data_IF_503987955452
#
_entry.id   IF_503987955452
#
_cell.length_a   1.000
_cell.length_b   1.000
_cell.length_c   1.000
_cell.angle_alpha   90.00
_cell.angle_beta   90.00
_cell.angle_gamma   90.00
#
_symmetry.space_group_name_H-M   'P 1'
#
loop_
_entity.id
_entity.type
_entity.pdbx_description
1 polymer ?
#
# COMPACT_ATOMS: atom_id res chain seq x y z
N UNK A 1 10.06 0.76 -10.33
CA UNK A 1 8.43 0.80 -9.37
C UNK A 1 8.92 1.43 -7.78
N UNK A 2 9.59 0.36 -7.38
CA UNK A 2 9.75 0.56 -5.95
C UNK A 2 10.08 1.68 -5.30
N UNK A 3 11.70 1.51 -6.14
CA UNK A 3 12.82 3.00 -6.17
C UNK A 3 12.96 4.03 -6.27
N UNK A 4 12.49 3.93 -7.86
CA UNK A 4 11.84 4.66 -8.14
C UNK A 4 10.69 6.10 -8.41
N UNK A 5 9.47 5.79 -7.49
CA UNK A 5 8.40 6.61 -7.15
C UNK A 5 8.79 6.49 -5.70
N UNK A 6 8.67 7.85 -5.49
CA UNK A 6 8.99 8.25 -3.91
C UNK A 6 7.80 8.09 -3.39
N UNK A 7 7.99 7.99 -2.12
CA UNK A 7 7.01 7.74 -0.40
C UNK A 7 6.31 9.38 -0.80
N UNK A 8 5.44 9.59 -0.77
CA UNK A 8 5.09 10.84 -0.43
C UNK A 8 4.80 11.37 1.20
N UNK A 9 4.52 10.43 2.18
CA UNK A 9 4.60 10.38 3.24
C UNK A 9 6.24 10.54 3.99
N UNK A 10 7.20 10.28 3.46
CA UNK A 10 8.65 10.53 3.35
C UNK A 10 9.23 11.71 2.89
N UNK A 11 8.50 12.15 1.94
CA UNK A 11 9.06 13.33 1.37
C UNK A 11 8.13 14.78 1.75
N UNK A 12 6.72 14.37 2.62
CA UNK A 12 6.07 15.48 3.09
C UNK A 12 5.13 16.02 1.84
N UNK A 13 4.85 15.30 1.08
CA UNK A 13 4.19 15.92 -0.74
C UNK A 13 3.16 15.99 -0.01
N UNK A 14 2.24 17.29 -1.37
CA UNK A 14 1.29 17.98 -0.70
C UNK A 14 0.66 17.54 -1.73
N UNK A 15 0.61 16.61 -2.66
CA UNK A 15 0.06 16.08 -3.86
C UNK A 15 -0.50 14.50 -3.48
N UNK A 16 -1.80 14.12 -3.60
CA UNK A 16 -2.19 12.87 -3.78
C UNK A 16 -2.33 12.31 -4.95
N UNK A 17 -2.05 11.64 -5.02
CA UNK A 17 -1.97 10.38 -6.59
C UNK A 17 -2.57 9.31 -5.87
N UNK A 18 -3.53 9.14 -7.09
CA UNK A 18 -4.69 8.23 -6.96
C UNK A 18 -4.36 7.06 -7.95
N UNK A 19 -4.45 7.33 -9.27
CA UNK A 19 -4.36 6.64 -9.82
C UNK A 19 -3.04 6.20 -10.26
N UNK A 20 -2.78 5.47 -11.54
CA UNK A 20 -1.48 4.38 -11.50
C UNK A 20 -0.85 5.74 -12.56
N UNK A 21 -1.91 6.56 -13.10
CA UNK A 21 -1.04 6.95 -14.27
C UNK A 21 -0.57 8.57 -13.45
N UNK A 22 -1.16 9.27 -13.15
CA UNK A 22 -0.88 10.06 -12.02
C UNK A 22 0.11 9.97 -11.00
N UNK A 23 0.25 8.61 -10.68
CA UNK A 23 1.53 8.04 -9.58
C UNK A 23 2.90 8.15 -10.41
N UNK A 24 2.62 7.11 -11.58
CA UNK A 24 3.53 7.24 -12.35
C UNK A 24 4.01 8.63 -12.99
N UNK A 25 3.13 9.75 -13.40
CA UNK A 25 3.58 11.05 -13.74
C UNK A 25 4.25 11.84 -13.06
N UNK A 26 3.61 11.71 -11.65
CA UNK A 26 4.16 12.45 -10.42
C UNK A 26 5.65 11.72 -10.04
N UNK A 27 5.83 10.74 -9.93
CA UNK A 27 6.86 9.73 -9.53
C UNK A 27 6.78 9.74 -7.83
N UNK A 28 5.44 9.85 -7.33
CA UNK A 28 5.17 9.92 -6.12
C UNK A 28 3.95 9.30 -5.96
N UNK A 29 4.04 8.86 -4.69
CA UNK A 29 2.40 7.95 -4.05
C UNK A 29 2.66 7.38 -3.22
N UNK A 30 1.70 7.44 -2.34
CA UNK A 30 1.60 6.87 -0.70
C UNK A 30 1.31 4.91 -1.28
N UNK A 31 1.86 3.95 -0.16
CA UNK A 31 1.30 2.63 -0.36
C UNK A 31 -0.10 2.54 -1.38
N UNK A 32 -0.90 2.71 -1.15
CA UNK A 32 -1.93 3.34 -2.00
C UNK A 32 -1.94 3.14 -3.40
N UNK A 33 -1.58 4.14 -3.70
CA UNK A 33 -1.04 4.43 -5.16
C UNK A 33 0.00 3.95 -5.68
N UNK A 34 1.07 3.39 -5.50
CA UNK A 34 2.09 2.35 -5.88
C UNK A 34 1.72 1.37 -5.90
N UNK A 35 0.40 0.65 -5.09
CA UNK A 35 0.20 -0.51 -5.67
C UNK A 35 -0.69 -0.16 -6.56
N UNK A 36 -1.46 0.54 -6.71
CA UNK A 36 -2.80 1.35 -8.23
C UNK A 36 -1.69 1.03 -9.52
N UNK A 37 -0.39 1.65 -9.38
CA UNK A 37 0.61 1.42 -10.31
C UNK A 37 1.09 0.06 -10.31
N UNK A 38 1.55 -0.56 -9.27
CA UNK A 38 1.91 -2.13 -9.90
C UNK A 38 1.06 -2.94 -10.51
N UNK A 39 -0.17 -3.07 -9.42
CA UNK A 39 -1.04 -3.87 -10.46
C UNK A 39 -1.44 -3.08 -11.85
N UNK A 40 -1.55 -2.47 -12.30
CA UNK A 40 -1.61 -1.78 -13.73
C UNK A 40 -0.77 -2.13 -14.53
N UNK A 41 0.80 -1.99 -14.20
CA UNK A 41 2.06 -2.50 -14.81
C UNK A 41 1.89 -3.99 -14.72
N UNK A 42 1.60 -4.54 -14.11
CA UNK A 42 1.82 -6.46 -13.87
C UNK A 42 0.26 -6.80 -14.88
N UNK A 43 -0.50 -6.23 -14.46
CA UNK A 43 -2.04 -6.57 -15.73
C UNK A 43 -1.36 -6.50 -16.92
N UNK A 44 -0.92 -5.01 -17.21
CA UNK A 44 -1.01 -4.98 -18.36
C UNK A 44 0.35 -5.96 -19.18
N UNK A 45 0.97 -6.17 -18.53
CA UNK A 45 1.96 -7.75 -18.61
C UNK A 45 1.59 -9.07 -18.67
N UNK A 46 0.00 -8.85 -18.43
CA UNK A 46 -0.71 -10.47 -18.36
C UNK A 46 -0.45 -10.94 -16.99
N UNK A 47 -0.44 -10.42 -16.27
CA UNK A 47 0.24 -10.81 -14.70
C UNK A 47 -1.06 -10.58 -14.09
N UNK A 48 -1.31 -11.90 -13.34
CA UNK A 48 -2.67 -11.94 -12.27
C UNK A 48 -2.23 -11.02 -11.41
N UNK A 49 -2.40 -10.25 -10.89
CA UNK A 49 -2.99 -8.97 -9.65
C UNK A 49 -3.46 -8.82 -9.36
N UNK A 50 -3.97 -8.48 -7.55
CA UNK A 50 -4.84 -8.34 -6.74
C UNK A 50 -4.11 -7.16 -5.54
N UNK A 51 -4.91 -6.38 -5.11
CA UNK A 51 -5.10 -5.92 -4.29
C UNK A 51 -5.19 -6.51 -2.47
N UNK A 52 -4.25 -6.26 -1.38
CA UNK A 52 -4.45 -6.85 -0.11
C UNK A 52 -4.12 -5.55 0.52
N UNK A 53 -4.31 -5.89 1.81
CA UNK A 53 -3.69 -5.35 3.18
C UNK A 53 -3.51 -5.16 4.35
N UNK A 54 -3.09 -4.73 5.11
CA UNK A 54 -3.01 -4.88 6.25
C UNK A 54 -3.37 -3.44 7.24
N UNK A 55 -3.71 -3.73 8.50
CA UNK A 55 -3.98 -2.62 9.50
C UNK A 55 -3.04 -3.01 10.42
N UNK A 56 -2.17 -1.65 10.57
CA UNK A 56 -1.46 -1.51 11.16
C UNK A 56 -1.33 0.04 11.99
N UNK A 57 -0.52 -0.03 13.34
CA UNK A 57 -0.44 1.13 13.83
C UNK A 57 0.19 2.46 13.39
N UNK A 58 -0.22 3.58 13.22
CA UNK A 58 0.08 4.84 12.44
C UNK A 58 1.86 4.91 12.86
N UNK A 59 2.03 5.23 13.62
CA UNK A 59 3.33 5.71 13.71
C UNK A 59 4.12 4.69 15.34
N UNK A 60 4.00 3.36 14.93
CA UNK A 60 4.09 2.17 15.57
C UNK A 60 3.59 1.93 16.87
N UNK A 61 3.20 2.64 17.65
CA UNK A 61 2.03 2.52 18.75
C UNK A 61 0.48 2.96 18.64
N UNK A 62 0.21 2.11 20.04
CA UNK A 62 -1.76 2.18 19.75
C UNK A 62 -1.89 3.59 19.93
N UNK A 63 -1.69 4.33 20.03
CA UNK A 63 -1.83 5.89 20.68
C UNK A 63 -1.91 6.41 19.32
N UNK A 64 -0.91 5.98 18.54
CA UNK A 64 -1.17 6.59 17.28
C UNK A 64 -1.91 6.20 16.73
N UNK A 65 -2.98 5.23 16.78
CA UNK A 65 -4.20 4.79 16.34
C UNK A 65 -4.24 4.20 15.04
N UNK A 66 -5.07 3.69 14.49
CA UNK A 66 -4.24 2.48 13.02
C UNK A 66 -4.81 3.23 11.60
N UNK A 67 -3.89 2.52 10.80
CA UNK A 67 -4.13 3.02 8.86
C UNK A 67 -4.24 1.30 8.13
N UNK A 68 -4.71 1.59 7.52
CA UNK A 68 -4.82 0.40 6.24
C UNK A 68 -3.34 0.76 5.99
N UNK A 69 -2.24 -0.14 5.01
CA UNK A 69 -1.53 -0.23 4.23
C UNK A 69 -1.93 -1.13 3.13
N UNK A 70 -1.22 -0.96 2.33
CA UNK A 70 -1.96 -1.17 0.58
C UNK A 70 -0.52 -2.07 0.35
N UNK A 71 -1.18 -3.22 -0.04
CA UNK A 71 0.30 -4.25 -1.29
C UNK A 71 -0.32 -4.79 -2.56
N UNK A 72 0.45 -5.90 -2.78
CA UNK A 72 -0.42 -6.28 -3.96
C UNK A 72 -0.40 -8.05 -3.47
N UNK A 73 -1.28 -8.90 -3.92
CA UNK A 73 -0.70 -9.97 -4.65
C UNK A 73 -0.53 -10.50 -6.28
N UNK A 74 0.49 -10.95 -6.38
CA UNK A 74 0.53 -11.61 -7.70
C UNK A 74 0.44 -13.23 -7.67
N UNK A 75 -0.10 -13.65 -9.52
CA UNK A 75 0.00 -14.81 -9.17
C UNK A 75 0.85 -15.20 -10.43
N UNK A 76 1.60 -16.01 -9.35
CA UNK A 76 2.90 -16.79 -10.39
C UNK A 76 3.11 -17.88 -9.79
N UNK A 77 3.77 -19.29 -11.21
CA UNK A 77 3.80 -20.48 -11.01
C UNK A 77 2.70 -21.48 -9.90
N UNK A 78 1.32 -20.95 -10.35
CA UNK A 78 0.29 -21.61 -9.92
C UNK A 78 0.25 -21.20 -8.28
N UNK A 79 0.73 -20.10 -7.89
CA UNK A 79 1.02 -19.47 -6.25
C UNK A 79 0.29 -17.95 -6.50
N UNK A 80 0.23 -17.81 -4.85
CA UNK A 80 -0.06 -16.06 -5.20
C UNK A 80 0.81 -16.04 -4.07
N UNK A 81 1.91 -14.63 -4.37
CA UNK A 81 3.09 -13.87 -3.95
C UNK A 81 2.73 -12.93 -3.53
N UNK A 82 3.11 -12.10 -2.18
CA UNK A 82 2.76 -10.84 -2.08
C UNK A 82 3.94 -9.86 -1.90
N UNK A 83 3.72 -8.32 -2.74
CA UNK A 83 4.41 -7.79 -2.68
C UNK A 83 4.13 -6.50 -2.18
N UNK A 84 5.06 -5.73 -1.92
CA UNK A 84 4.77 -4.29 -1.47
C UNK A 84 6.17 -2.98 -1.96
N UNK A 85 5.07 -2.70 -2.90
CA UNK A 85 5.41 -1.36 -3.70
C UNK A 85 5.86 -0.71 -2.52
N UNK A 86 5.89 -0.04 -1.48
CA UNK A 86 6.02 0.58 -0.74
C UNK A 86 7.14 1.57 -0.94
N UNK A 87 8.60 1.35 -0.69
CA UNK A 87 9.82 1.33 -0.87
C UNK A 87 10.35 1.08 0.44
N UNK A 88 11.90 1.66 0.46
CA UNK A 88 12.64 1.53 1.90
C UNK A 88 12.99 2.68 2.43
N UNK A 89 12.86 2.78 3.83
CA UNK A 89 13.63 3.69 4.25
C UNK A 89 14.16 3.03 5.67
N UNK A 90 15.00 4.34 6.60
CA UNK A 90 15.62 4.19 7.90
C UNK A 90 14.23 3.29 8.60
N UNK A 91 14.49 2.14 8.95
CA UNK A 91 13.27 1.42 9.58
C UNK A 91 12.53 0.32 9.08
N UNK A 92 12.48 0.29 7.52
CA UNK A 92 11.17 -0.47 6.97
C UNK A 92 12.34 -0.63 5.25
N UNK A 93 12.03 -1.87 5.53
CA UNK A 93 12.58 -2.64 4.46
C UNK A 93 12.03 -3.59 3.65
N UNK A 94 11.38 -3.31 2.73
CA UNK A 94 10.56 -4.22 1.70
C UNK A 94 10.61 -4.53 0.33
N UNK A 95 11.29 -6.12 -0.16
CA UNK A 95 11.88 -6.32 -0.87
C UNK A 95 10.95 -7.25 -1.91
N UNK A 96 10.92 -7.64 -3.12
CA UNK A 96 10.08 -8.26 -4.00
C UNK A 96 10.95 -9.50 -4.16
N UNK A 97 10.15 -10.86 -4.03
CA UNK A 97 10.94 -11.85 -3.77
C UNK A 97 9.66 -13.03 -3.82
N UNK A 98 9.96 -13.89 -4.65
CA UNK A 98 9.04 -15.07 -4.75
C UNK A 98 9.08 -16.41 -4.29
N UNK A 99 10.31 -16.11 -3.21
CA UNK A 99 10.25 -17.17 -2.33
C UNK A 99 10.18 -16.90 -0.81
N UNK A 100 10.90 -16.23 -0.76
CA UNK A 100 10.40 -15.68 1.38
C UNK A 100 9.61 -13.96 1.01
N UNK A 101 8.43 -13.85 1.55
CA UNK A 101 7.76 -12.70 2.08
C UNK A 101 8.54 -11.62 2.71
N UNK A 102 8.74 -10.53 1.89
CA UNK A 102 9.04 -9.39 2.42
C UNK A 102 8.58 -8.05 2.43
N UNK A 103 7.66 -7.95 3.08
CA UNK A 103 6.63 -6.64 3.39
C UNK A 103 7.45 -5.68 3.99
N UNK A 104 6.66 -4.15 4.28
CA UNK A 104 7.34 -3.29 5.15
C UNK A 104 6.92 -3.42 6.41
N UNK A 105 6.03 -4.33 6.82
CA UNK A 105 5.66 -4.22 7.91
C UNK A 105 5.51 -5.55 8.52
N UNK A 106 5.98 -5.90 9.23
CA UNK A 106 5.63 -7.51 10.35
C UNK A 106 4.41 -7.05 11.10
N UNK A 107 3.12 -7.72 11.38
CA UNK A 107 2.05 -7.74 12.02
C UNK A 107 2.25 -7.99 13.43
N UNK A 108 2.07 -7.19 14.65
CA UNK A 108 2.38 -7.51 16.03
C UNK A 108 1.09 -7.56 16.17
N UNK A 109 0.50 -8.22 16.19
CA UNK A 109 -1.17 -9.12 16.92
C UNK A 109 -0.83 -8.31 18.34
N UNK A 110 0.12 -8.47 19.17
CA UNK A 110 -0.18 -7.72 20.69
C UNK A 110 -0.60 -6.11 20.77
N UNK A 111 -0.33 -5.08 18.92
CA UNK A 111 -0.43 -4.31 19.05
C UNK A 111 -2.22 -4.30 18.16
N UNK A 112 -2.88 -5.40 18.29
CA UNK A 112 -3.83 -5.14 17.40
C UNK A 112 -3.90 -5.22 16.13
N UNK A 113 -2.89 -5.37 15.20
CA UNK A 113 -2.17 -5.21 13.66
C UNK A 113 -2.88 -6.89 13.23
N UNK A 114 -3.88 -6.30 11.99
CA UNK A 114 -4.04 -7.06 11.10
C UNK A 114 -3.28 -7.49 9.94
N UNK A 115 -3.03 -8.87 9.64
CA UNK A 115 -3.23 -8.72 8.28
C UNK A 115 -4.63 -9.45 7.31
N UNK A 116 -4.88 -9.09 6.47
CA UNK A 116 -5.94 -9.36 5.94
C UNK A 116 -6.13 -10.19 4.86
N UNK A 117 -6.11 -11.38 4.91
CA UNK A 117 -6.21 -12.56 4.07
C UNK A 117 -6.88 -12.55 2.73
N UNK A 118 -7.66 -11.86 2.29
CA UNK A 118 -7.63 -11.13 1.34
C UNK A 118 -7.21 -10.81 -0.31
N UNK A 119 -7.41 -11.42 -1.03
CA UNK A 119 -7.29 -10.77 -2.73
C UNK A 119 -8.20 -10.05 -3.34
N UNK A 120 -8.37 -8.62 -3.65
CA UNK A 120 -9.14 -7.68 -4.19
C UNK A 120 -8.80 -7.72 -5.70
N UNK A 121 -9.84 -7.66 -6.24
CA UNK A 121 -9.54 -7.54 -7.57
C UNK A 121 -9.51 -6.15 -8.18
N UNK A 122 -10.01 -5.12 -7.16
CA UNK A 122 -9.93 -3.98 -7.08
C UNK A 122 -9.81 -2.59 -6.19
N UNK A 123 -9.14 -1.71 -5.40
CA UNK A 123 -8.70 -1.87 -4.64
C UNK A 123 -10.14 -1.15 -3.86
N UNK A 124 -10.09 -1.12 -2.34
CA UNK A 124 -11.25 -0.68 -1.71
C UNK A 124 -11.84 0.19 -1.68
N UNK A 125 -13.07 0.60 -1.92
CA UNK A 125 -14.09 2.13 -1.98
C UNK A 125 -13.67 2.88 -1.26
N UNK A 126 -13.08 2.48 0.42
CA UNK A 126 -12.90 3.31 1.60
C UNK A 126 -11.78 3.59 1.45
N UNK A 127 -10.90 2.96 0.43
CA UNK A 127 -9.55 3.74 0.69
C UNK A 127 -9.56 4.67 -0.74
N UNK A 128 -10.27 4.40 -1.57
CA UNK A 128 -10.25 5.51 -2.72
C UNK A 128 -11.10 6.75 -2.11
N UNK A 129 -12.34 6.44 -1.63
CA UNK A 129 -12.74 7.40 -0.63
C UNK A 129 -11.48 8.34 0.08
N UNK A 130 -10.89 7.87 1.00
CA UNK A 130 -10.42 8.62 2.11
C UNK A 130 -9.18 9.60 0.93
N UNK A 131 -8.70 8.83 0.28
CA UNK A 131 -7.49 9.73 -1.17
C UNK A 131 -8.35 10.82 -1.56
N UNK A 132 -9.27 10.79 -1.95
CA UNK A 132 -10.07 11.76 -3.01
C UNK A 132 -10.56 12.56 -2.11
N UNK A 133 -10.75 12.34 -0.63
CA UNK A 133 -11.58 13.17 0.49
C UNK A 133 -9.98 14.04 1.01
N UNK A 134 -8.92 13.91 0.89
CA UNK A 134 -7.89 14.13 1.43
C UNK A 134 -7.30 15.31 0.72
N UNK A 135 -7.10 16.70 1.17
CA UNK A 135 -6.82 17.79 0.51
C UNK A 135 -5.20 17.44 0.08
N UNK A 136 -4.55 16.83 1.04
CA UNK A 136 -2.79 16.62 0.97
C UNK A 136 -2.36 15.04 1.69
N UNK A 137 -1.69 15.02 1.55
CA UNK A 137 -0.39 13.55 2.18
C UNK A 137 -0.86 13.63 3.95
N UNK A 138 -0.79 15.06 4.27
CA UNK A 138 -0.87 15.31 6.35
C UNK A 138 -2.29 14.80 6.19
N UNK A 139 -3.16 15.21 5.46
CA UNK A 139 -4.87 14.88 5.53
C UNK A 139 -5.06 13.20 5.79
N UNK A 140 -4.31 13.30 4.45
CA UNK A 140 -4.64 11.43 4.35
C UNK A 140 -4.32 10.65 5.26
N UNK A 141 -2.96 11.21 5.69
CA UNK A 141 -2.32 10.28 6.95
C UNK A 141 -3.31 10.19 8.06
N UNK A 142 -3.88 10.94 8.19
CA UNK A 142 -4.87 10.60 9.37
C UNK A 142 -5.87 10.10 8.61
N UNK A 143 -6.73 10.08 7.87
CA UNK A 143 -7.69 10.15 7.01
C UNK A 143 -7.89 8.72 6.45
N UNK A 144 -6.27 8.33 6.41
CA UNK A 144 -6.94 6.50 5.97
C UNK A 144 -7.85 5.40 6.46
N UNK A 145 -8.49 4.80 6.19
CA UNK A 145 -9.38 3.69 7.00
C UNK A 145 -8.44 2.95 7.64
N UNK A 146 -9.07 3.17 9.09
CA UNK A 146 -8.26 2.14 9.86
C UNK A 146 -8.31 0.67 10.18
N UNK A 147 -9.72 -0.04 9.19
CA UNK A 147 -10.08 -0.90 8.93
C UNK A 147 -10.78 -1.79 7.77
N UNK A 148 -10.66 -3.02 7.26
CA UNK A 148 -11.65 -3.22 6.07
C UNK A 148 -13.38 -2.88 6.31
N UNK A 149 -13.85 -2.70 5.31
CA UNK A 149 -15.74 -2.12 5.69
C UNK A 149 -15.92 -3.72 5.31
N UNK A 150 -17.03 -4.48 5.79
CA UNK A 150 -17.45 -5.92 5.81
C UNK A 150 -18.97 -5.47 4.92
#
# INVERSE_FOLDING_TARGET
MRDEISHSFDRNSSVVTISASETMKEKDGICFAKAHLLAALLRGMGIPTGFCYQRVTRKGTPESGYALHGLNAVYLDGKWIRLDPRGNKPGIASEFSVTNEKLAYPIREELDEVDYPYVYSAPLKNVIAAMLQSENCQALFYNRPSRIER
#
